data_IF_644859524638
#
_entry.id   IF_644859524638
#
_cell.length_a   1.000
_cell.length_b   1.000
_cell.length_c   1.000
_cell.angle_alpha   90.00
_cell.angle_beta   90.00
_cell.angle_gamma   90.00
#
_symmetry.space_group_name_H-M   'P 1'
#
loop_
_entity.id
_entity.type
_entity.pdbx_description
1 polymer ?
#
# COMPACT_ATOMS: atom_id res chain seq x y z
N UNK A 1 3.91 -2.66 -7.03
CA UNK A 1 2.58 -2.09 -6.96
C UNK A 1 1.74 -3.15 -5.45
N UNK A 2 1.04 -2.04 -4.61
CA UNK A 2 0.28 -2.25 -3.98
C UNK A 2 -1.16 -1.82 -3.58
N UNK A 3 -2.17 -1.76 -2.94
CA UNK A 3 -3.41 -1.53 -2.66
C UNK A 3 -3.87 -1.30 -1.70
N UNK A 4 -4.15 -0.52 -1.39
CA UNK A 4 -4.90 0.11 -0.30
C UNK A 4 -6.10 -0.22 -0.25
N UNK A 5 -6.73 -0.98 0.64
CA UNK A 5 -8.15 -0.70 0.30
C UNK A 5 -8.79 -0.76 2.17
N UNK A 6 -10.02 0.21 2.29
CA UNK A 6 -10.83 0.00 2.84
C UNK A 6 -12.14 -0.27 3.04
N UNK A 7 -12.41 -1.41 3.60
CA UNK A 7 -13.71 -2.46 3.64
C UNK A 7 -14.25 -2.35 4.84
N UNK A 8 -15.34 -2.01 4.83
CA UNK A 8 -15.84 -2.25 6.52
C UNK A 8 -17.07 -2.53 6.42
N UNK A 9 -18.16 -3.01 5.41
CA UNK A 9 -19.28 -3.40 5.41
C UNK A 9 -18.99 -4.38 4.17
N UNK A 10 -18.51 -6.10 4.22
CA UNK A 10 -18.68 -6.53 3.35
C UNK A 10 -20.17 -7.66 3.07
N UNK A 11 -20.93 -6.64 2.07
CA UNK A 11 -22.38 -7.02 2.35
C UNK A 11 -23.28 -6.03 1.47
N UNK A 12 -22.79 -4.33 1.99
CA UNK A 12 -23.50 -3.44 2.12
C UNK A 12 -22.88 -2.34 1.26
N UNK A 13 -22.68 -2.43 0.12
CA UNK A 13 -21.44 -2.06 -0.50
C UNK A 13 -22.32 0.01 -0.76
N UNK A 14 -23.64 0.04 -0.57
CA UNK A 14 -24.15 1.46 -0.22
C UNK A 14 -23.63 1.86 0.45
N UNK A 15 -23.71 1.52 1.76
CA UNK A 15 -23.33 2.30 3.08
C UNK A 15 -21.69 2.55 3.24
N UNK A 16 -20.90 1.67 2.26
CA UNK A 16 -19.69 2.06 2.46
C UNK A 16 -19.10 3.29 1.58
N UNK A 17 -20.41 3.03 0.78
CA UNK A 17 -19.56 4.34 -0.58
C UNK A 17 -20.09 5.57 0.38
N UNK A 18 -21.28 5.81 0.86
CA UNK A 18 -21.92 7.23 1.62
C UNK A 18 -21.18 6.95 2.63
N UNK A 19 -19.88 6.17 3.36
CA UNK A 19 -19.21 6.82 4.50
C UNK A 19 -17.83 7.09 3.84
N UNK A 20 -17.62 6.23 2.64
CA UNK A 20 -16.12 6.83 1.88
C UNK A 20 -16.66 8.37 1.37
N UNK A 21 -18.25 8.81 0.77
CA UNK A 21 -17.88 10.17 0.16
C UNK A 21 -18.25 10.96 1.56
N UNK A 22 -18.39 10.64 2.63
CA UNK A 22 -18.56 11.55 3.77
C UNK A 22 -17.11 12.14 4.43
N UNK A 23 -16.41 10.52 4.46
CA UNK A 23 -14.63 10.90 4.63
C UNK A 23 -14.60 10.35 4.19
N UNK A 24 -13.44 10.76 2.86
CA UNK A 24 -12.72 10.28 2.01
C UNK A 24 -11.40 9.81 2.32
N UNK A 25 -10.63 8.92 2.22
CA UNK A 25 -9.55 8.51 2.53
C UNK A 25 -8.72 9.82 1.85
N UNK A 26 -7.63 10.13 3.04
CA UNK A 26 -6.72 11.09 2.32
C UNK A 26 -5.37 10.74 2.50
N UNK A 27 -4.22 10.91 1.52
CA UNK A 27 -3.07 11.20 2.10
C UNK A 27 -2.41 11.18 2.86
N UNK A 28 -2.70 12.58 3.48
CA UNK A 28 -2.11 12.87 4.63
C UNK A 28 -2.39 12.39 6.02
N UNK A 29 -3.93 11.74 6.23
CA UNK A 29 -4.03 10.83 7.32
C UNK A 29 -3.44 9.30 7.18
N UNK A 30 -2.84 8.78 5.88
CA UNK A 30 -2.56 7.56 5.44
C UNK A 30 -1.22 7.40 5.81
N UNK A 31 -0.35 8.71 5.88
CA UNK A 31 0.94 8.60 6.65
C UNK A 31 1.60 7.60 6.01
N UNK A 32 1.80 7.40 4.29
CA UNK A 32 2.41 6.15 4.07
C UNK A 32 4.31 6.63 3.56
N UNK A 33 4.49 5.93 4.81
CA UNK A 33 6.29 5.83 4.40
C UNK A 33 6.63 4.31 3.80
N UNK A 34 7.76 4.61 2.94
CA UNK A 34 8.19 3.29 1.92
C UNK A 34 9.98 3.06 2.52
N UNK A 35 9.77 2.29 2.65
CA UNK A 35 11.42 1.83 2.95
C UNK A 35 12.08 0.63 2.17
N UNK A 36 13.42 1.08 1.53
CA UNK A 36 14.10 -0.19 1.01
C UNK A 36 15.17 -0.74 2.01
N UNK A 37 14.88 -1.77 2.92
CA UNK A 37 16.06 -1.84 4.07
C UNK A 37 16.08 -0.69 4.90
N UNK A 38 16.91 0.17 4.89
CA UNK A 38 17.18 1.51 5.99
C UNK A 38 17.15 2.74 5.06
N UNK A 39 16.81 2.54 3.31
CA UNK A 39 16.58 3.41 3.09
C UNK A 39 15.47 4.20 2.62
N UNK A 40 14.94 5.58 2.75
CA UNK A 40 13.20 5.56 2.55
C UNK A 40 13.43 5.78 0.95
N UNK A 41 12.03 5.26 0.28
CA UNK A 41 11.90 5.33 -0.96
C UNK A 41 10.51 6.26 -1.12
N UNK A 42 10.84 6.67 -2.67
CA UNK A 42 10.19 7.59 -2.71
C UNK A 42 8.85 6.72 -3.86
N UNK A 43 7.30 7.04 -3.73
CA UNK A 43 6.32 6.23 -4.35
C UNK A 43 5.20 7.35 -4.53
N UNK A 44 4.57 7.12 -5.79
CA UNK A 44 3.82 7.83 -6.47
C UNK A 44 2.66 7.32 -6.54
N UNK A 45 1.53 8.08 -6.55
CA UNK A 45 -0.23 7.28 -6.86
C UNK A 45 -0.38 7.41 -7.83
N UNK A 46 -0.94 6.11 -8.35
CA UNK A 46 -0.93 5.69 -9.31
C UNK A 46 -3.01 5.92 -10.01
N UNK A 47 -3.63 4.95 -8.88
CA UNK A 47 -5.12 5.38 -8.66
C UNK A 47 -5.80 6.23 -7.25
N UNK A 48 -6.06 6.91 -7.19
CA UNK A 48 -6.64 8.00 -5.82
C UNK A 48 -8.41 7.95 -6.19
N UNK A 49 -8.46 6.77 -4.95
CA UNK A 49 -10.10 6.53 -4.99
C UNK A 49 -10.63 7.03 -3.30
N UNK A 50 -11.64 7.42 -3.34
CA UNK A 50 -12.28 7.12 -1.87
C UNK A 50 -12.45 6.09 -1.27
N UNK A 51 -12.49 5.29 -1.41
CA UNK A 51 -12.74 3.43 -1.32
C UNK A 51 -10.97 2.60 -1.19
N UNK A 52 -10.25 2.86 -1.84
CA UNK A 52 -8.81 2.43 -2.28
C UNK A 52 -8.09 3.08 -2.63
N UNK A 53 -6.90 2.90 -1.94
CA UNK A 53 -5.43 3.79 -2.92
C UNK A 53 -4.73 2.74 -3.84
N UNK A 54 -4.37 3.49 -4.67
CA UNK A 54 -3.41 2.37 -5.35
C UNK A 54 -2.01 2.88 -5.71
N UNK A 55 -0.40 2.66 -5.15
CA UNK A 55 1.12 3.06 -5.04
C UNK A 55 1.68 2.37 -5.92
N UNK A 56 2.47 2.93 -6.33
CA UNK A 56 3.62 2.47 -6.96
C UNK A 56 5.37 2.81 -6.13
N UNK A 57 5.74 2.03 -5.44
CA UNK A 57 6.81 2.52 -5.23
C UNK A 57 7.55 2.34 -6.37
N UNK A 58 8.61 3.39 -5.81
CA UNK A 58 9.64 3.78 -6.80
C UNK A 58 10.99 2.86 -6.13
N UNK A 59 12.15 2.06 -7.26
CA UNK A 59 13.70 2.07 -6.49
C UNK A 59 14.51 2.98 -6.35
N UNK A 60 13.81 4.36 -6.09
CA UNK A 60 14.58 5.54 -6.23
C UNK A 60 14.07 6.21 -4.86
N UNK A 61 15.09 7.60 -4.66
CA UNK A 61 14.55 8.53 -3.67
C UNK A 61 15.12 9.64 -4.24
N UNK A 62 15.23 10.62 -4.03
CA UNK A 62 15.63 11.95 -4.27
C UNK A 62 16.93 12.54 -3.92
N UNK A 63 17.60 11.07 -3.36
CA UNK A 63 19.18 11.07 -2.99
C UNK A 63 19.81 9.85 -4.06
N UNK A 64 19.21 8.97 -4.04
CA UNK A 64 19.94 7.66 -4.82
C UNK A 64 18.64 7.05 -5.64
N UNK A 65 19.10 5.94 -6.21
CA UNK A 65 18.39 4.63 -6.98
C UNK A 65 19.16 3.13 -6.68
N UNK A 66 18.18 2.48 -6.01
CA UNK A 66 18.19 1.15 -6.05
C UNK A 66 18.32 0.29 -6.89
N UNK A 67 19.14 0.41 -7.79
CA UNK A 67 19.66 -0.57 -9.01
C UNK A 67 19.30 -1.89 -8.53
N UNK A 68 17.76 -3.00 -8.48
CA UNK A 68 17.96 -4.16 -8.48
C UNK A 68 18.68 -5.26 -9.62
N UNK A 69 19.89 -5.95 -8.96
CA UNK A 69 20.86 -6.63 -10.09
C UNK A 69 20.32 -7.71 -10.50
N UNK A 70 20.21 -8.65 -11.18
CA UNK A 70 20.21 -10.06 -11.38
C UNK A 70 20.29 -10.75 -10.30
N UNK A 71 19.56 -11.82 -9.28
CA UNK A 71 20.02 -12.53 -8.01
C UNK A 71 19.63 -11.16 -7.02
N UNK A 72 19.65 -9.93 -6.86
CA UNK A 72 19.04 -9.33 -5.81
C UNK A 72 18.11 -9.66 -5.03
N UNK A 73 17.43 -9.64 -3.82
CA UNK A 73 16.55 -9.04 -3.48
C UNK A 73 16.80 -8.03 -2.70
N UNK A 74 15.68 -6.75 -2.39
CA UNK A 74 15.42 -6.58 -1.37
C UNK A 74 14.32 -6.71 -0.69
N UNK A 75 14.51 -6.01 0.49
CA UNK A 75 13.41 -5.95 1.23
C UNK A 75 12.47 -4.80 0.98
N UNK A 76 11.41 -4.36 0.56
CA UNK A 76 10.22 -3.46 0.97
C UNK A 76 9.60 -3.47 1.85
N UNK A 77 9.67 -2.69 2.44
CA UNK A 77 9.08 -2.31 4.19
C UNK A 77 8.11 -1.05 3.85
N UNK A 78 6.87 -0.73 4.22
CA UNK A 78 5.76 0.29 3.75
C UNK A 78 4.98 0.05 4.93
N UNK A 79 4.51 1.20 5.66
CA UNK A 79 3.39 1.56 7.04
C UNK A 79 2.47 2.62 6.28
N UNK A 80 1.26 2.18 6.48
CA UNK A 80 0.41 3.09 7.04
C UNK A 80 -0.41 3.20 7.48
N UNK A 81 -1.03 4.20 8.44
CA UNK A 81 -2.36 4.80 9.14
C UNK A 81 -3.61 4.83 8.56
N UNK A 82 -4.17 4.45 9.19
CA UNK A 82 -5.75 4.36 9.24
C UNK A 82 -7.03 4.84 10.08
N UNK A 83 -7.28 5.70 10.41
CA UNK A 83 -8.45 6.21 11.16
C UNK A 83 -8.74 5.29 11.30
N UNK A 84 -9.36 5.07 12.65
CA UNK A 84 -10.64 4.04 13.28
C UNK A 84 -11.81 4.89 12.87
N UNK A 85 -12.31 5.88 11.93
CA UNK A 85 -13.76 6.50 11.45
C UNK A 85 -13.87 5.92 10.09
N UNK A 86 -12.47 5.76 9.29
CA UNK A 86 -13.22 5.17 8.47
C UNK A 86 -13.50 3.68 8.40
N UNK A 87 -13.74 3.26 9.56
CA UNK A 87 -13.83 1.80 9.82
C UNK A 87 -15.56 1.70 10.10
N UNK A 88 -15.99 2.87 10.80
CA UNK A 88 -17.16 3.27 10.99
C UNK A 88 -17.68 2.78 12.93
N UNK A 89 -18.52 3.38 12.97
CA UNK A 89 -19.63 3.11 14.57
C UNK A 89 -19.53 1.81 14.50
N UNK A 90 -19.23 0.89 14.78
CA UNK A 90 -19.57 -1.28 15.25
C UNK A 90 -18.67 -1.92 15.96
N UNK A 91 -19.28 -2.32 16.53
CA UNK A 91 -18.74 -3.69 17.57
C UNK A 91 -18.99 -4.87 16.71
N UNK A 92 -18.80 -4.72 15.73
CA UNK A 92 -18.85 -6.34 14.69
C UNK A 92 -17.66 -6.97 14.41
N UNK A 93 -18.10 -8.89 14.15
CA UNK A 93 -16.50 -8.97 13.42
C UNK A 93 -16.08 -8.56 12.09
N UNK A 94 -16.16 -7.33 11.66
CA UNK A 94 -15.11 -6.63 10.93
C UNK A 94 -13.62 -6.16 11.65
N UNK A 95 -13.01 -7.10 12.13
CA UNK A 95 -11.54 -7.43 12.94
C UNK A 95 -11.10 -6.21 11.87
N UNK A 96 -11.11 -5.00 11.95
CA UNK A 96 -10.65 -3.99 11.35
C UNK A 96 -9.05 -4.12 11.03
N UNK A 97 -8.35 -3.99 10.09
CA UNK A 97 -6.15 -4.24 10.23
C UNK A 97 -6.69 -2.74 11.26
N UNK A 98 -4.96 -3.49 12.05
CA UNK A 98 -4.70 -2.37 13.05
C UNK A 98 -4.80 -0.86 12.60
N UNK A 99 -4.75 0.11 13.19
CA UNK A 99 -4.94 1.42 12.41
C UNK A 99 -3.68 1.70 12.17
N UNK A 100 -2.68 1.00 12.84
CA UNK A 100 -1.13 1.19 12.12
C UNK A 100 -1.29 -0.20 11.10
N UNK A 101 -0.99 -0.80 9.72
CA UNK A 101 -0.68 -1.19 8.92
C UNK A 101 0.97 -1.44 8.62
N UNK A 102 1.71 -2.38 8.94
CA UNK A 102 3.30 -2.25 8.72
C UNK A 102 3.35 -3.86 8.04
N UNK A 103 3.96 -3.80 6.78
CA UNK A 103 4.01 -4.87 5.59
C UNK A 103 5.33 -4.79 5.25
N UNK A 104 6.38 -5.62 5.31
CA UNK A 104 7.18 -6.27 4.60
C UNK A 104 6.86 -6.79 3.08
N UNK A 105 7.36 -6.75 1.97
CA UNK A 105 7.54 -7.65 1.00
C UNK A 105 8.73 -7.45 0.16
N UNK A 106 9.42 -9.13 0.02
CA UNK A 106 10.65 -9.16 -0.46
C UNK A 106 10.39 -8.52 -2.03
N UNK A 107 10.77 -8.15 -2.97
CA UNK A 107 11.12 -7.64 -4.30
C UNK A 107 12.50 -8.24 -4.42
N UNK A 108 12.17 -9.19 -5.38
CA UNK A 108 13.41 -9.88 -5.93
C UNK A 108 12.79 -9.76 -7.72
N UNK A 109 14.19 -9.52 -7.72
CA UNK A 109 14.64 -9.33 -9.44
C UNK A 109 14.26 -10.77 -10.25
N UNK A 110 12.43 -10.80 -10.46
CA UNK A 110 12.27 -11.84 -11.63
C UNK A 110 12.97 -11.67 -12.74
N UNK A 111 13.94 -12.09 -12.79
CA UNK A 111 14.42 -12.91 -14.15
C UNK A 111 13.31 -13.77 -14.56
N UNK A 112 12.53 -12.86 -15.96
CA UNK A 112 11.73 -13.70 -17.01
C UNK A 112 13.25 -14.46 -17.74
N UNK A 113 13.17 -15.25 -16.94
CA UNK A 113 14.17 -16.22 -17.80
C UNK A 113 14.31 -16.10 -19.33
N UNK A 114 15.29 -15.65 -20.14
CA UNK A 114 15.89 -15.56 -21.17
C UNK A 114 15.53 -17.02 -21.37
N UNK A 115 15.05 -17.69 -22.30
CA UNK A 115 14.68 -18.76 -22.92
C UNK A 115 16.03 -19.34 -23.74
N UNK A 116 17.12 -19.29 -22.39
CA UNK A 116 18.49 -19.81 -23.86
C UNK A 116 18.07 -21.25 -24.12
N UNK A 117 18.25 -20.89 -25.68
CA UNK A 117 17.48 -21.83 -26.62
C UNK A 117 18.09 -23.40 -26.51
N UNK A 118 17.72 -24.17 -27.64
CA UNK A 118 17.90 -24.81 -28.55
C UNK A 118 17.19 -25.66 -29.75
#
# INVERSE_FOLDING_TARGET
MFRIAVDCYPGEPERSNALYRAHPLTWDELDLAAHCGTEPMTWTVKHDRDAFKEVWLEFANPRARFPLYPSQAAEITYSYSVSSEKWGPGPGPCACAPPEHNAALTARCCQRGAVSGR
#
